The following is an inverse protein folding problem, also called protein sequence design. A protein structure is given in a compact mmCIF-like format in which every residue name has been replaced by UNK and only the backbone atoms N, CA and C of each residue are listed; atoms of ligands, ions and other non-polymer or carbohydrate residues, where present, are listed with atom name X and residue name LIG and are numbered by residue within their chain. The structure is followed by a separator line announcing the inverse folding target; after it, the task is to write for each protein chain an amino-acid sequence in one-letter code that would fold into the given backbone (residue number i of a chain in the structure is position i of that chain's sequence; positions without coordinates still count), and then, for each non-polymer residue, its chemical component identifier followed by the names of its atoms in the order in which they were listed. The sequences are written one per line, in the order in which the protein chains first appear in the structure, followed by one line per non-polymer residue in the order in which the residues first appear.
data_IF_833295876998
#
_entry.id   IF_833295876998
#
_cell.length_a   1.000
_cell.length_b   1.000
_cell.length_c   1.000
_cell.angle_alpha   90.00
_cell.angle_beta   90.00
_cell.angle_gamma   90.00
#
_symmetry.space_group_name_H-M   'P 1'
#
loop_
_entity.id
_entity.type
_entity.pdbx_description
1 polymer ?
#
# COMPACT_ATOMS: atom_id res chain seq x y z
N UNK A 1 7.45 -6.29 -0.93
CA UNK A 1 7.05 -6.13 -1.09
C UNK A 1 6.29 -4.92 -0.22
N UNK A 2 6.47 -3.58 -0.68
CA UNK A 2 6.19 -2.51 0.34
C UNK A 2 4.95 -1.60 0.04
N UNK A 3 4.31 -1.38 1.25
CA UNK A 3 3.10 -0.39 0.81
C UNK A 3 3.24 0.91 1.52
N UNK A 4 3.58 2.00 0.71
CA UNK A 4 3.17 3.33 1.26
C UNK A 4 2.67 4.02 1.53
N UNK A 5 1.89 4.77 2.74
CA UNK A 5 0.57 4.93 2.83
C UNK A 5 0.40 6.12 3.85
N UNK A 6 -0.67 6.96 4.28
CA UNK A 6 -0.50 8.35 5.19
C UNK A 6 0.58 8.81 5.01
N UNK A 7 0.84 9.94 6.18
CA UNK A 7 1.23 10.74 6.17
C UNK A 7 3.25 10.37 5.69
N UNK A 8 3.05 8.88 5.94
CA UNK A 8 4.12 8.17 5.65
C UNK A 8 4.84 8.55 4.26
N UNK A 9 4.06 8.90 3.46
CA UNK A 9 4.11 9.27 2.22
C UNK A 9 5.33 10.10 2.04
N UNK A 10 5.95 10.91 2.80
CA UNK A 10 6.24 12.64 1.92
C UNK A 10 7.45 12.87 3.52
N UNK A 11 7.96 12.22 4.31
CA UNK A 11 9.09 12.97 4.91
C UNK A 11 10.30 12.22 4.31
N UNK A 12 10.44 13.00 3.27
CA UNK A 12 11.35 12.62 1.90
C UNK A 12 13.07 12.49 2.55
N UNK A 13 13.15 11.13 2.25
CA UNK A 13 14.60 10.78 2.65
C UNK A 13 14.73 9.30 3.14
N UNK A 14 13.36 8.67 3.87
CA UNK A 14 13.78 7.90 5.04
C UNK A 14 13.52 6.55 4.53
N UNK A 15 12.94 5.76 2.91
CA UNK A 15 12.67 4.99 3.05
C UNK A 15 13.68 5.00 1.80
N UNK A 16 13.86 5.80 1.09
CA UNK A 16 15.18 5.17 -0.16
C UNK A 16 16.17 4.80 0.19
N UNK A 17 16.76 5.24 1.31
CA UNK A 17 18.23 4.43 1.44
C UNK A 17 18.06 3.11 2.20
N UNK A 18 16.90 2.51 2.77
CA UNK A 18 16.43 1.21 3.15
C UNK A 18 16.20 0.38 1.91
N UNK A 19 15.42 1.06 0.68
CA UNK A 19 15.17 0.69 -0.59
C UNK A 19 16.47 0.05 -1.26
N UNK A 20 17.30 1.17 -1.49
CA UNK A 20 18.45 1.07 -2.18
C UNK A 20 19.18 -0.11 -1.62
N UNK A 21 19.34 -0.22 -0.40
CA UNK A 21 20.37 -1.24 1.06
C UNK A 21 19.63 -2.72 -0.04
N UNK A 22 18.62 -3.02 0.40
CA UNK A 22 18.04 -4.15 0.14
C UNK A 22 18.19 -4.48 -1.47
N UNK A 23 17.97 -3.39 -2.74
CA UNK A 23 18.19 -3.93 -3.89
C UNK A 23 19.65 -4.07 -4.06
N UNK A 24 20.51 -3.57 -3.33
CA UNK A 24 22.18 -3.94 -3.15
C UNK A 24 22.37 -5.36 -2.65
N UNK A 25 21.30 -5.47 -2.04
CA UNK A 25 21.61 -7.09 -1.46
C UNK A 25 21.20 -8.05 -1.85
N UNK A 26 20.30 -8.03 -3.36
CA UNK A 26 20.08 -8.87 -4.31
C UNK A 26 18.02 -9.38 -4.12
N UNK A 27 17.82 -8.12 -3.20
CA UNK A 27 16.17 -8.20 -3.55
C UNK A 27 15.66 -7.77 -4.45
N UNK A 28 14.68 -7.97 -4.82
CA UNK A 28 13.60 -7.66 -5.87
C UNK A 28 12.25 -6.53 -4.65
N UNK A 29 12.45 -5.48 -4.99
CA UNK A 29 11.30 -4.52 -4.59
C UNK A 29 10.28 -4.18 -5.29
N UNK A 30 9.12 -4.51 -4.62
CA UNK A 30 8.02 -3.42 -5.57
C UNK A 30 7.27 -2.42 -4.87
N UNK A 31 7.02 -1.46 -4.89
CA UNK A 31 6.14 -0.84 -3.95
C UNK A 31 4.58 -0.46 -4.67
N UNK A 32 3.66 -0.42 -3.68
CA UNK A 32 2.65 -0.07 -3.70
C UNK A 32 2.52 1.29 -3.07
N UNK A 33 1.93 2.75 -3.23
CA UNK A 33 1.78 4.21 -2.94
C UNK A 33 0.70 4.30 -3.14
N UNK A 34 -0.39 4.75 -1.49
CA UNK A 34 -1.41 5.56 -1.39
C UNK A 34 -1.86 7.04 -1.86
N UNK A 35 -2.35 7.97 -1.01
CA UNK A 35 -2.76 8.68 -1.51
C UNK A 35 -4.27 9.41 -1.47
N UNK A 36 -4.56 8.90 -0.31
CA UNK A 36 -6.09 8.95 0.01
C UNK A 36 -5.66 10.88 0.75
N UNK A 37 -4.63 10.64 2.03
CA UNK A 37 -5.28 12.82 2.12
C UNK A 37 -4.83 13.56 0.90
N UNK A 38 -4.06 13.17 0.06
CA UNK A 38 -3.53 14.04 -0.91
C UNK A 38 -4.49 14.66 -2.27
N UNK A 39 -5.51 13.35 -2.24
CA UNK A 39 -6.69 13.07 -3.09
C UNK A 39 -8.04 14.03 -2.36
N UNK A 40 -8.02 13.90 -0.99
CA UNK A 40 -9.04 14.60 0.12
C UNK A 40 -8.72 15.80 0.07
N UNK A 41 -6.96 16.17 -0.08
CA UNK A 41 -6.72 17.68 -0.18
C UNK A 41 -6.79 18.64 -1.61
N UNK A 42 -7.02 17.37 -2.59
CA UNK A 42 -6.81 18.17 -3.81
C UNK A 42 -8.39 18.00 -3.91
N UNK A 43 -9.64 17.34 -3.48
CA UNK A 43 -10.90 18.02 -3.65
C UNK A 43 -11.12 18.37 -3.06
N UNK A 44 -10.75 19.15 -1.64
CA UNK A 44 -11.06 20.19 -0.65
C UNK A 44 -10.45 21.58 -1.39
N UNK A 45 -9.41 21.61 -2.27
CA UNK A 45 -9.05 23.10 -3.04
C UNK A 45 -10.03 23.35 -4.02
N UNK A 46 -10.51 22.44 -4.23
CA UNK A 46 -12.03 22.55 -6.04
C UNK A 46 -13.70 23.07 -5.10
N UNK A 47 -13.36 22.41 -3.54
CA UNK A 47 -14.97 22.77 -3.11
C UNK A 47 -15.60 21.70 -3.05
N UNK A 48 -15.05 20.40 -3.42
CA UNK A 48 -15.70 19.25 -2.87
C UNK A 48 -15.19 18.47 -1.61
N UNK A 49 -16.20 18.30 -1.35
CA UNK A 49 -16.40 17.28 0.27
C UNK A 49 -16.23 15.80 -0.22
N UNK A 50 -15.51 14.83 0.29
CA UNK A 50 -15.39 13.42 -0.05
C UNK A 50 -16.63 12.78 0.96
N UNK A 51 -16.86 11.79 0.36
CA UNK A 51 -18.24 10.60 0.75
C UNK A 51 -17.22 9.55 0.87
N UNK A 52 -17.82 8.70 2.07
CA UNK A 52 -17.55 7.98 2.31
C UNK A 52 -18.31 6.46 2.67
N UNK A 53 -18.05 5.21 2.13
CA UNK A 53 -18.71 4.33 2.68
C UNK A 53 -18.14 2.97 2.91
N UNK A 54 -17.86 2.59 4.31
CA UNK A 54 -17.48 1.21 4.85
C UNK A 54 -15.68 1.37 4.59
N UNK A 55 -14.97 2.73 4.65
CA UNK A 55 -13.99 3.09 4.81
C UNK A 55 -13.43 3.38 3.41
N UNK A 56 -14.00 3.14 2.25
CA UNK A 56 -13.99 3.19 0.64
C UNK A 56 -14.46 4.53 0.29
N UNK A 57 -13.78 4.89 -0.24
CA UNK A 57 -14.30 6.91 -0.90
C UNK A 57 -14.96 6.64 -1.77
N UNK A 58 -16.18 6.93 -1.95
CA UNK A 58 -17.18 7.15 -3.45
C UNK A 58 -16.69 7.98 -4.20
N UNK A 59 -16.71 6.90 -5.48
CA UNK A 59 -15.68 8.07 -6.54
C UNK A 59 -16.52 7.85 -7.28
N UNK A 60 -16.80 9.30 -7.99
CA UNK A 60 -17.70 10.31 -9.46
C UNK A 60 -16.52 9.58 -10.30
N UNK A 61 -17.48 10.40 -11.52
CA UNK A 61 -16.18 10.07 -12.61
C UNK A 61 -15.11 11.46 -12.58
N UNK A 62 -15.59 12.50 -12.19
CA UNK A 62 -14.62 13.27 -11.40
C UNK A 62 -13.57 13.27 -10.57
N UNK A 63 -14.26 12.36 -9.66
CA UNK A 63 -13.12 12.06 -8.28
C UNK A 63 -12.39 10.81 -8.83
N UNK A 64 -12.45 10.18 -10.04
CA UNK A 64 -11.65 9.28 -10.63
C UNK A 64 -10.43 10.19 -11.30
N UNK A 65 -11.42 10.74 -12.16
CA UNK A 65 -9.98 11.62 -12.98
C UNK A 65 -8.98 12.50 -11.81
N UNK A 66 -9.54 12.89 -10.84
CA UNK A 66 -8.73 13.89 -10.01
C UNK A 66 -7.58 12.57 -9.32
N UNK A 67 -7.89 11.38 -9.26
CA UNK A 67 -7.58 10.61 -8.13
C UNK A 67 -6.45 10.30 -8.92
N UNK A 68 -6.58 10.01 -10.72
CA UNK A 68 -5.42 9.76 -11.48
C UNK A 68 -4.41 11.04 -11.52
N UNK A 69 -4.98 12.49 -11.72
CA UNK A 69 -4.70 13.31 -11.85
C UNK A 69 -3.45 13.19 -10.31
N UNK A 70 -3.72 12.83 -9.55
CA UNK A 70 -2.93 13.26 -7.88
C UNK A 70 -2.26 11.94 -7.84
N UNK A 71 -2.68 11.01 -8.21
CA UNK A 71 -1.61 9.39 -7.80
C UNK A 71 -0.58 9.29 -8.98
N UNK A 72 -1.04 9.72 -10.13
CA UNK A 72 0.22 9.51 -11.32
C UNK A 72 1.22 11.28 -11.34
N UNK A 73 0.24 11.70 -10.86
CA UNK A 73 1.23 13.39 -11.47
C UNK A 73 1.67 13.85 -10.08
N UNK A 74 1.57 13.76 -8.82
CA UNK A 74 1.87 14.14 -7.63
C UNK A 74 2.69 13.39 -6.51
N UNK A 75 1.90 12.11 -6.39
CA UNK A 75 2.24 11.19 -5.40
C UNK A 75 3.35 10.52 -6.10
N UNK A 76 2.91 9.88 -7.03
CA UNK A 76 4.06 8.68 -7.50
C UNK A 76 5.61 9.63 -7.99
N UNK A 77 5.22 10.83 -8.22
CA UNK A 77 6.60 11.90 -8.80
C UNK A 77 7.50 12.05 -7.90
N UNK A 78 6.80 12.31 -6.45
CA UNK A 78 7.47 12.21 -5.40
C UNK A 78 7.91 11.29 -4.53
N UNK A 79 7.54 10.36 -4.58
CA UNK A 79 7.68 9.42 -4.16
C UNK A 79 9.32 8.53 -5.05
N UNK A 80 8.58 8.45 -6.34
CA UNK A 80 9.77 8.24 -7.45
C UNK A 80 11.19 9.15 -6.90
N UNK A 81 11.08 10.52 -7.31
CA UNK A 81 12.10 11.54 -7.02
C UNK A 81 13.14 11.17 -5.82
N UNK A 82 12.47 11.18 -4.49
CA UNK A 82 13.22 10.69 -3.70
C UNK A 82 13.87 9.33 -3.62
N UNK A 83 13.61 8.25 -4.51
CA UNK A 83 14.40 7.02 -4.22
C UNK A 83 15.06 7.07 -5.19
N UNK A 84 15.12 8.03 -6.26
CA UNK A 84 15.98 8.08 -7.09
C UNK A 84 17.16 8.80 -6.44
N UNK A 85 16.72 9.92 -5.89
CA UNK A 85 17.91 10.80 -5.20
C UNK A 85 19.00 9.46 -4.09
N UNK A 86 17.98 8.50 -3.64
CA UNK A 86 18.81 7.72 -2.82
C UNK A 86 19.68 6.30 -3.77
N UNK A 87 19.97 6.74 -5.15
CA UNK A 87 20.24 5.82 -5.82
C UNK A 87 19.65 4.63 -6.59
N UNK A 88 18.21 4.73 -6.26
CA UNK A 88 17.54 3.61 -6.65
C UNK A 88 16.51 3.80 -8.07
N UNK A 89 16.80 2.98 -8.56
CA UNK A 89 16.23 2.99 -10.45
C UNK A 89 14.88 2.57 -10.20
N UNK A 90 13.90 3.32 -9.53
CA UNK A 90 12.46 3.71 -9.25
C UNK A 90 12.09 3.61 -10.59
N UNK A 91 11.06 2.87 -11.16
CA UNK A 91 9.80 3.26 -12.42
C UNK A 91 8.21 3.21 -11.63
N UNK A 92 7.97 4.07 -12.27
CA UNK A 92 6.49 5.07 -11.58
C UNK A 92 5.48 4.00 -12.97
N UNK A 93 4.15 3.22 -12.52
CA UNK A 93 3.33 2.67 -12.87
C UNK A 93 2.25 2.79 -12.54
N UNK A 94 0.92 3.28 -13.04
CA UNK A 94 -0.01 2.43 -12.73
C UNK A 94 -0.74 1.65 -12.55
N UNK A 95 -1.49 0.76 -11.97
CA UNK A 95 -2.18 -0.38 -12.35
C UNK A 95 -2.92 -0.95 -13.68
N UNK A 96 -3.36 -0.20 -14.07
CA UNK A 96 -3.83 -0.05 -15.23
C UNK A 96 -2.77 0.19 -16.57
N UNK A 97 -1.74 -0.14 -16.38
CA UNK A 97 -0.52 0.43 -17.34
C UNK A 97 0.12 -0.89 -17.62
N UNK A 98 0.36 -1.37 -18.89
CA UNK A 98 0.02 -3.25 -19.47
C UNK A 98 -1.01 -3.66 -18.93
N UNK A 99 -2.28 -2.93 -17.87
CA UNK A 99 -3.78 -4.04 -17.26
C UNK A 99 -2.44 -4.95 -16.76
N UNK A 100 -1.48 -4.14 -15.33
CA UNK A 100 -0.91 -4.84 -14.45
C UNK A 100 -2.22 -5.29 -13.40
N UNK A 101 -2.99 -4.06 -13.42
CA UNK A 101 -3.83 -4.59 -12.64
C UNK A 101 -5.41 -4.63 -12.97
N UNK A 102 -6.22 -5.71 -13.13
CA UNK A 102 -7.71 -5.64 -13.22
C UNK A 102 -8.88 -5.99 -12.45
N UNK A 103 -9.48 -5.08 -12.35
CA UNK A 103 -10.50 -4.71 -11.71
C UNK A 103 -12.04 -5.14 -12.29
N UNK A 104 -12.99 -5.23 -11.52
CA UNK A 104 -14.10 -5.20 -11.77
C UNK A 104 -15.07 -4.05 -10.80
N UNK A 105 -15.46 -3.35 -11.00
CA UNK A 105 -16.27 -2.34 -9.97
C UNK A 105 -16.77 -3.38 -8.52
N UNK A 106 -16.47 -2.34 -8.05
CA UNK A 106 -16.51 -2.90 -6.53
C UNK A 106 -18.04 -2.85 -6.01
N UNK A 107 -18.80 -1.68 -6.28
CA UNK A 107 -20.63 -1.84 -5.89
C UNK A 107 -21.20 -0.19 -6.80
N UNK A 108 -22.27 -0.53 -7.47
CA UNK A 108 -22.88 0.85 -7.88
C UNK A 108 -22.65 1.81 -6.88
N UNK A 109 -22.98 1.79 -6.01
CA UNK A 109 -22.91 2.85 -4.86
C UNK A 109 -21.35 3.44 -4.51
N UNK A 110 -20.77 2.53 -5.10
CA UNK A 110 -19.20 3.71 -4.59
C UNK A 110 -18.66 3.64 -5.87
N UNK A 111 -19.46 3.93 -6.65
CA UNK A 111 -19.44 4.00 -8.37
C UNK A 111 -17.69 3.61 -8.99
N UNK A 112 -16.83 4.29 -9.16
CA UNK A 112 -15.50 4.28 -9.60
C UNK A 112 -14.57 3.34 -8.96
N UNK A 113 -14.86 2.72 -8.06
CA UNK A 113 -14.53 1.96 -6.96
C UNK A 113 -14.09 0.68 -7.78
N UNK A 114 -12.91 0.02 -7.58
CA UNK A 114 -12.35 -1.34 -8.24
C UNK A 114 -12.20 -2.11 -7.12
N UNK A 115 -12.43 -3.33 -7.53
CA UNK A 115 -11.91 -4.26 -6.87
C UNK A 115 -10.75 -5.57 -7.65
N UNK A 116 -9.46 -5.42 -6.88
CA UNK A 116 -8.76 -6.30 -8.17
C UNK A 116 -9.20 -7.96 -8.12
N UNK A 117 -9.26 -8.05 -9.34
CA UNK A 117 -9.62 -9.93 -9.94
C UNK A 117 -8.63 -10.28 -10.28
N UNK A 118 -7.22 -9.69 -10.62
CA UNK A 118 -6.20 -10.15 -11.45
C UNK A 118 -4.59 -9.03 -11.19
N UNK A 119 -3.69 -9.79 -10.83
CA UNK A 119 -2.41 -9.01 -11.31
C UNK A 119 -1.87 -9.79 -11.69
N UNK A 120 -1.32 -9.10 -13.15
CA UNK A 120 -0.61 -9.71 -14.44
C UNK A 120 0.75 -9.44 -13.88
N UNK A 121 1.57 -9.96 -13.42
CA UNK A 121 3.23 -9.99 -12.82
C UNK A 121 4.09 -9.82 -13.78
N UNK A 122 3.52 -9.99 -14.90
CA UNK A 122 4.82 -10.40 -15.92
C UNK A 122 5.67 -8.57 -16.11
N UNK A 123 5.18 -7.65 -16.14
CA UNK A 123 6.01 -6.46 -16.26
C UNK A 123 6.59 -6.16 -14.94
N UNK A 124 6.05 -6.50 -13.90
CA UNK A 124 6.79 -6.48 -12.63
C UNK A 124 7.84 -7.21 -12.53
N UNK A 125 7.44 -8.31 -12.71
CA UNK A 125 8.67 -9.44 -12.88
C UNK A 125 9.72 -8.89 -13.97
N UNK A 126 10.37 -8.31 -15.10
CA UNK A 126 11.10 -7.94 -16.05
C UNK A 126 11.62 -6.62 -15.51
N UNK A 127 10.74 -5.68 -14.87
CA UNK A 127 11.32 -4.78 -13.92
C UNK A 127 12.12 -5.26 -12.96
N UNK A 128 11.76 -5.90 -12.28
CA UNK A 128 12.68 -6.11 -10.97
C UNK A 128 13.71 -7.39 -11.29
N UNK A 129 14.01 -8.06 -12.12
CA UNK A 129 14.89 -8.76 -12.59
C UNK A 129 15.78 -8.03 -13.15
N UNK A 130 15.33 -6.60 -13.89
CA UNK A 130 16.94 -5.70 -14.12
C UNK A 130 17.38 -4.80 -13.27
N UNK A 131 17.27 -5.00 -12.00
CA UNK A 131 17.33 -4.24 -10.77
C UNK A 131 16.24 -3.00 -10.56
N UNK A 132 15.02 -2.78 -11.36
CA UNK A 132 14.25 -1.53 -11.17
C UNK A 132 13.18 -1.82 -10.18
N UNK A 133 12.93 -0.68 -9.10
CA UNK A 133 12.15 -0.53 -8.22
C UNK A 133 10.77 -0.09 -8.92
N UNK A 134 9.37 -1.15 -9.37
CA UNK A 134 8.34 -0.39 -9.66
C UNK A 134 7.15 -0.10 -8.38
N UNK A 135 6.82 1.40 -8.86
CA UNK A 135 6.08 1.75 -7.64
C UNK A 135 4.71 2.14 -8.32
N UNK A 136 3.88 1.45 -7.88
CA UNK A 136 2.74 1.42 -8.32
C UNK A 136 1.97 2.49 -7.41
N UNK A 137 0.48 2.87 -8.26
CA UNK A 137 -0.11 3.85 -8.09
C UNK A 137 -1.37 2.90 -8.28
N UNK A 138 -2.51 3.19 -7.57
CA UNK A 138 -3.49 2.27 -7.04
C UNK A 138 -4.42 2.54 -7.99
N UNK A 139 -4.51 2.72 -9.02
CA UNK A 139 -5.09 2.31 -9.79
C UNK A 139 -5.50 1.30 -11.00
N UNK A 140 -6.99 0.81 -11.13
CA UNK A 140 -6.96 -0.22 -12.04
C UNK A 140 -7.73 0.02 -13.17
N UNK A 141 -7.91 -1.22 -13.84
CA UNK A 141 -8.44 -1.39 -15.09
C UNK A 141 -9.77 -1.85 -15.32
N UNK A 142 -10.47 -1.63 -15.83
CA UNK A 142 -11.97 -3.14 -16.09
C UNK A 142 -12.16 -3.32 -16.85
N UNK A 143 -12.67 -3.98 -17.18
CA UNK A 143 -13.24 -4.84 -18.76
C UNK A 143 -13.67 -4.13 -19.47
N UNK A 144 -14.51 -3.25 -19.24
CA UNK A 144 -15.00 -2.03 -20.19
C UNK A 144 -14.12 -1.23 -20.56
N UNK A 145 -12.70 -1.43 -20.07
CA UNK A 145 -11.62 -0.27 -20.27
C UNK A 145 -11.62 1.05 -19.13
N UNK A 146 -12.79 1.09 -18.28
CA UNK A 146 -12.89 2.34 -17.34
C UNK A 146 -11.42 2.16 -16.67
N UNK A 147 -11.45 3.42 -16.01
CA UNK A 147 -9.96 3.31 -14.67
C UNK A 147 -10.97 3.18 -13.47
N UNK A 148 -10.50 2.51 -12.62
CA UNK A 148 -11.04 2.36 -11.22
C UNK A 148 -9.89 2.64 -9.85
N UNK A 149 -10.27 3.80 -9.07
CA UNK A 149 -9.53 3.95 -7.76
C UNK A 149 -10.06 2.37 -6.69
N UNK A 150 -8.50 2.36 -6.29
CA UNK A 150 -8.16 0.97 -5.94
C UNK A 150 -7.58 1.20 -4.84
N UNK A 151 -8.10 0.75 -3.43
CA UNK A 151 -7.44 0.64 -2.02
C UNK A 151 -6.03 0.09 -2.61
N UNK A 152 -5.28 1.27 -1.45
CA UNK A 152 -3.74 0.83 -2.04
C UNK A 152 -3.26 -0.14 -0.93
N UNK A 153 -3.94 -0.55 0.22
CA UNK A 153 -3.63 -1.73 0.73
C UNK A 153 -4.23 -2.99 0.33
N UNK A 154 -4.93 -2.97 -0.28
CA UNK A 154 -6.17 -4.09 -1.46
C UNK A 154 -4.94 -4.62 -2.81
N UNK A 155 -4.50 -3.29 -3.19
CA UNK A 155 -3.25 -3.47 -4.17
C UNK A 155 -2.24 -4.13 -3.76
N UNK A 156 -1.26 -3.51 -2.78
CA UNK A 156 -0.52 -4.12 -1.84
C UNK A 156 -0.49 -5.66 -2.01
N UNK A 157 -1.66 -5.79 -1.36
CA UNK A 157 -1.75 -7.43 -1.19
C UNK A 157 -1.96 -8.36 -1.99
N UNK A 158 -2.74 -7.74 -3.37
CA UNK A 158 -2.69 -8.46 -4.42
C UNK A 158 -1.88 -8.65 -5.23
N UNK A 159 -0.81 -7.65 -5.19
CA UNK A 159 0.60 -7.80 -5.95
C UNK A 159 1.30 -8.75 -5.34
N UNK A 160 0.98 -8.28 -3.62
CA UNK A 160 2.56 -9.55 -2.96
C UNK A 160 2.14 -10.81 -2.77
N UNK A 161 0.41 -11.26 -3.51
CA UNK A 161 0.42 -12.51 -3.62
C UNK A 161 1.05 -13.04 -4.75
N UNK A 162 0.84 -12.11 -6.19
CA UNK A 162 0.68 -12.60 -7.66
C UNK A 162 2.81 -12.56 -7.78
N UNK A 163 3.28 -11.64 -7.33
CA UNK A 163 4.47 -12.03 -7.29
C UNK A 163 5.21 -13.12 -5.85
N UNK A 164 4.50 -13.10 -5.61
CA UNK A 164 5.35 -14.38 -4.30
C UNK A 164 5.91 -13.72 -3.77
N UNK A 165 5.45 -12.71 -2.81
CA UNK A 165 6.56 -11.98 -2.29
C UNK A 165 6.86 -12.38 -0.59
N UNK A 166 8.09 -12.84 -0.35
CA UNK A 166 8.32 -13.19 1.08
C UNK A 166 8.20 -12.34 2.03
N UNK A 167 7.97 -11.07 1.90
CA UNK A 167 7.47 -10.12 2.91
C UNK A 167 6.31 -8.97 2.00
N UNK A 168 5.36 -8.62 2.95
CA UNK A 168 4.83 -7.60 2.72
C UNK A 168 4.90 -6.68 4.05
N UNK A 169 5.37 -5.16 3.73
CA UNK A 169 5.40 -4.19 4.79
C UNK A 169 4.30 -2.94 4.62
N UNK A 170 3.39 -3.34 5.50
CA UNK A 170 2.88 -1.88 5.40
C UNK A 170 3.49 -0.89 6.15
N UNK A 171 3.70 -0.10 5.38
CA UNK A 171 4.44 1.67 6.22
C UNK A 171 3.08 2.43 6.39
N UNK A 172 3.37 2.30 7.40
CA UNK A 172 2.18 3.74 8.18
C UNK A 172 2.96 4.72 9.01
N UNK A 173 1.39 5.61 9.58
CA UNK A 173 2.03 6.45 10.62
C UNK A 173 1.54 6.07 11.90
N UNK A 174 1.49 5.02 12.13
CA UNK A 174 1.27 4.46 13.49
C UNK A 174 2.50 3.64 13.98
N UNK A 175 3.18 3.31 15.02
CA UNK A 175 4.20 2.65 15.77
C UNK A 175 3.90 1.09 15.65
N UNK A 176 2.96 0.57 15.70
CA UNK A 176 2.62 -0.82 15.55
C UNK A 176 1.21 -0.76 16.38
N UNK A 177 0.44 -2.08 16.12
CA UNK A 177 -0.47 -2.74 16.73
C UNK A 177 -0.54 -2.43 17.70
N UNK A 178 -1.75 -1.76 18.58
CA UNK A 178 -1.06 -1.53 20.14
C UNK A 178 -2.40 -2.95 20.76
N UNK A 179 -2.13 -3.11 21.91
CA UNK A 179 -2.71 -3.80 22.71
C UNK A 179 -4.01 -3.07 23.57
N UNK A 180 -5.23 -3.62 24.84
CA UNK A 180 -5.96 -2.75 25.28
C UNK A 180 -5.12 -2.06 26.46
N UNK A 181 -4.17 -2.02 26.77
CA UNK A 181 -3.35 -1.22 27.39
C UNK A 181 -2.45 -0.06 26.80
N UNK A 182 -2.47 -0.30 25.45
CA UNK A 182 -1.67 0.75 24.43
C UNK A 182 -0.27 -0.05 24.52
N UNK A 183 0.43 -0.65 24.75
CA UNK A 183 1.40 -1.54 24.59
C UNK A 183 1.39 -2.33 22.94
N UNK A 184 2.72 -1.89 22.52
CA UNK A 184 2.88 -2.44 20.82
C UNK A 184 3.19 -3.80 21.22
N UNK A 185 1.88 -4.72 20.23
CA UNK A 185 2.07 -5.87 20.11
C UNK A 185 2.88 -6.70 18.80
N UNK A 186 4.18 -7.43 19.39
CA UNK A 186 5.66 -7.33 18.51
C UNK A 186 4.35 -8.77 17.43
N UNK A 187 4.46 -9.71 18.10
CA UNK A 187 3.88 -10.35 16.80
C UNK A 187 2.54 -10.91 17.44
N UNK A 188 1.42 -11.00 16.66
CA UNK A 188 -0.03 -10.41 16.57
C UNK A 188 -0.85 -11.64 15.71
N UNK A 189 -1.27 -12.93 16.63
CA UNK A 189 -1.57 -14.12 16.17
C UNK A 189 -3.24 -13.87 15.29
N UNK A 190 -3.29 -14.01 14.47
CA UNK A 190 -3.99 -13.84 13.54
C UNK A 190 -5.80 -13.88 14.21
N UNK A 191 -5.95 -15.16 15.02
CA UNK A 191 -6.99 -15.62 15.72
C UNK A 191 -7.00 -14.24 16.84
N UNK A 192 -6.35 -14.10 17.61
CA UNK A 192 -6.01 -12.82 18.35
C UNK A 192 -6.05 -11.62 17.86
N UNK A 193 -5.79 -11.41 16.44
CA UNK A 193 -6.09 -10.08 16.02
C UNK A 193 -7.81 -10.06 16.00
N UNK A 194 -8.63 -10.65 15.49
CA UNK A 194 -9.95 -11.21 15.22
C UNK A 194 -10.41 -10.63 16.63
N UNK A 195 -10.11 -11.33 17.73
CA UNK A 195 -10.38 -10.74 19.12
C UNK A 195 -10.26 -9.53 19.50
N UNK A 196 -9.46 -8.94 19.16
CA UNK A 196 -9.04 -7.52 19.54
C UNK A 196 -9.50 -6.65 18.46
N UNK A 197 -10.19 -6.86 17.15
CA UNK A 197 -11.26 -6.49 16.48
C UNK A 197 -12.34 -6.50 17.00
N UNK A 198 -13.19 -7.62 17.46
CA UNK A 198 -14.02 -7.37 18.16
C UNK A 198 -14.48 -7.15 19.38
N UNK A 199 -13.31 -6.93 19.97
CA UNK A 199 -13.21 -6.09 21.62
C UNK A 199 -13.34 -4.61 21.43
N UNK A 200 -13.09 -4.26 20.09
CA UNK A 200 -12.87 -2.57 19.84
C UNK A 200 -11.28 -2.33 20.14
N UNK A 201 -10.78 -2.87 20.41
CA UNK A 201 -9.27 -2.46 20.83
C UNK A 201 -8.45 -1.85 19.42
N UNK A 202 -8.23 -2.66 18.16
CA UNK A 202 -8.13 -2.52 17.30
C UNK A 202 -9.66 -2.10 16.51
N UNK A 203 -9.20 -1.05 15.80
CA UNK A 203 -10.54 0.69 15.67
C UNK A 203 -9.83 1.04 14.58
N UNK A 204 -10.75 1.99 13.64
CA UNK A 204 -10.35 3.15 12.41
C UNK A 204 -10.10 2.44 11.43
N UNK A 205 -8.42 2.74 11.29
CA UNK A 205 -8.00 2.85 9.56
C UNK A 205 -7.23 1.59 10.14
N UNK A 206 -7.20 1.11 11.34
CA UNK A 206 -6.18 -0.31 11.61
C UNK A 206 -6.97 -1.39 11.24
N UNK A 207 -8.31 -1.55 11.25
CA UNK A 207 -9.25 -2.59 10.67
C UNK A 207 -8.89 -3.10 9.86
N UNK A 208 -9.01 -2.55 8.84
CA UNK A 208 -9.18 -2.61 7.18
C UNK A 208 -7.28 -3.25 7.08
N UNK A 209 -6.13 -2.36 7.84
CA UNK A 209 -5.15 -3.01 7.74
C UNK A 209 -4.62 -4.52 8.19
N UNK A 210 -4.98 -4.81 9.11
CA UNK A 210 -5.37 -6.24 9.93
C UNK A 210 -5.79 -7.05 9.19
N UNK A 211 -6.83 -6.79 8.94
CA UNK A 211 -7.68 -7.75 7.76
C UNK A 211 -7.11 -8.15 6.88
N UNK A 212 -6.64 -7.04 6.37
CA UNK A 212 -6.13 -7.24 4.69
C UNK A 212 -4.11 -8.25 5.01
N UNK A 213 -3.77 -7.74 6.49
CA UNK A 213 -3.10 -8.66 6.55
C UNK A 213 -2.96 -9.98 7.21
N UNK A 214 -4.22 -9.94 7.56
CA UNK A 214 -4.24 -11.68 8.09
C UNK A 214 -5.03 -12.44 6.80
N UNK A 215 -5.30 -11.55 5.64
CA UNK A 215 -5.91 -12.49 4.42
C UNK A 215 -4.68 -13.07 3.53
N UNK A 216 -3.48 -12.56 3.72
CA UNK A 216 -2.36 -12.93 3.02
C UNK A 216 -1.35 -13.66 3.62
N UNK A 217 -1.46 -14.54 4.89
CA UNK A 217 -0.88 -15.25 5.84
C UNK A 217 -0.90 -16.58 4.87
N UNK A 218 -1.81 -16.81 3.93
CA UNK A 218 -1.60 -17.98 3.45
C UNK A 218 -0.62 -18.19 2.27
N UNK A 219 -0.39 -16.83 1.74
CA UNK A 219 0.63 -16.40 0.34
C UNK A 219 1.81 -15.53 0.54
N UNK A 220 1.90 -15.10 1.87
CA UNK A 220 3.57 -14.00 1.97
C UNK A 220 3.67 -14.71 3.49
N UNK A 221 5.27 -15.01 3.61
CA UNK A 221 5.77 -15.85 5.13
C UNK A 221 5.39 -14.93 5.78
N UNK A 222 5.59 -13.43 5.49
CA UNK A 222 5.28 -12.30 6.23
C UNK A 222 4.67 -10.70 6.61
N UNK A 223 3.87 -10.90 7.23
CA UNK A 223 3.38 -9.62 6.66
C UNK A 223 3.72 -8.69 8.41
N UNK A 224 3.61 -7.39 7.83
CA UNK A 224 3.98 -6.62 8.42
C UNK A 224 3.48 -5.12 8.73
N UNK A 225 3.15 -4.61 9.92
CA UNK A 225 2.62 -3.22 10.40
C UNK A 225 3.65 -2.49 10.82
N UNK A 226 4.27 -1.33 9.94
CA UNK A 226 5.13 -0.76 10.72
C UNK A 226 5.31 1.27 10.68
N UNK A 227 5.88 1.30 11.49
CA UNK A 227 5.89 3.18 11.43
C UNK A 227 6.83 3.78 10.56
N UNK A 228 7.03 4.25 8.84
CA UNK A 228 7.54 4.50 8.14
C UNK A 228 8.06 5.73 8.31
N UNK A 229 7.56 6.49 9.22
CA UNK A 229 8.52 7.42 9.60
C UNK A 229 9.48 7.65 10.39
N UNK A 230 9.71 6.33 11.23
CA UNK A 230 11.22 5.80 11.60
C UNK A 230 11.98 5.61 10.58
N UNK A 231 13.65 6.64 10.77
CA UNK A 231 14.97 5.93 9.90
C UNK A 231 15.02 4.84 10.23
N UNK A 232 14.94 4.13 8.96
CA UNK A 232 15.48 2.93 9.20
C UNK A 232 14.43 1.88 9.34
N UNK A 233 13.15 2.02 9.20
CA UNK A 233 12.11 1.03 9.42
C UNK A 233 11.80 -0.02 8.70
N UNK A 234 11.86 0.17 7.51
CA UNK A 234 11.99 -1.31 6.69
C UNK A 234 13.01 -2.62 7.03
N UNK A 235 14.77 -1.74 7.17
CA UNK A 235 15.88 -2.52 7.28
C UNK A 235 15.70 -2.86 9.07
N UNK A 236 15.53 -2.16 10.33
CA UNK A 236 14.74 -2.54 11.61
C UNK A 236 13.61 -3.92 11.63
N UNK A 237 12.72 -3.54 10.56
CA UNK A 237 11.65 -4.68 10.69
C UNK A 237 12.26 -5.69 10.45
N UNK A 238 12.63 -5.86 8.96
CA UNK A 238 13.16 -7.03 8.27
C UNK A 238 14.17 -8.05 9.07
N UNK A 239 15.36 -7.15 10.02
CA UNK A 239 16.40 -7.82 10.61
C UNK A 239 15.95 -8.52 12.03
N UNK A 240 14.61 -8.31 12.19
CA UNK A 240 14.27 -8.17 13.89
C UNK A 240 14.59 -7.60 14.83
N UNK A 241 14.48 -6.16 14.28
CA UNK A 241 14.31 -5.11 15.28
C UNK A 241 12.76 -4.81 15.76
N UNK A 242 12.95 -4.06 17.10
CA UNK A 242 11.29 -4.31 17.76
C UNK A 242 11.18 -3.12 16.94
N UNK A 243 10.76 -3.03 15.44
CA UNK A 243 9.67 -2.09 15.29
C UNK A 243 8.56 -2.20 14.48
N UNK A 244 7.31 -2.67 14.75
CA UNK A 244 6.51 -2.28 14.26
C UNK A 244 5.59 -3.90 14.57
N UNK A 245 4.25 -4.54 14.67
CA UNK A 245 3.97 -5.51 14.53
C UNK A 245 3.95 -7.02 13.33
N UNK A 246 4.11 -8.23 13.59
CA UNK A 246 3.84 -9.49 12.44
C UNK A 246 3.01 -10.48 12.58
N UNK A 247 1.85 -10.10 11.62
CA UNK A 247 0.98 -11.04 11.99
C UNK A 247 0.99 -12.46 11.45
N UNK A 248 1.05 -13.32 12.13
CA UNK A 248 1.10 -14.69 12.26
C UNK A 248 -0.27 -15.78 12.16
N UNK A 249 0.07 -16.39 11.89
CA UNK A 249 -1.30 -17.33 11.16
C UNK A 249 -1.20 -18.36 12.67
#
# INVERSE_FOLDING_TARGET
MLKVGGTADVERGRIGADVRDLVAAGARVVIAHGGGDALSDYLAQRGETPTWIDGLRVTSAATRDAAVTVFRGMVAPALIGELVANGVSAVGIAGNDGGVIRVEQQSPALGYVGRVREVRRGLLNDLTERGHVPTIAPLGLGADGELYNVNGDEVAGAVARAVRADALLFLTDVPAVLDGDGQPIRDLPAGRAADLIAEGVIRDGMVPKVRAAMDLLDAVAAVWITDGRQAHAIRQTLVGGVVGTRIVA
#
